data_IF_281161169380
#
_entry.id   IF_281161169380
#
_cell.length_a   1.000
_cell.length_b   1.000
_cell.length_c   1.000
_cell.angle_alpha   90.00
_cell.angle_beta   90.00
_cell.angle_gamma   90.00
#
_symmetry.space_group_name_H-M   'P 1'
#
loop_
_entity.id
_entity.type
_entity.pdbx_description
1 polymer ?
#
# COMPACT_ATOMS: atom_id res chain seq x y z
N UNK A 1 -23.19 7.07 -3.09
CA UNK A 1 -23.15 5.54 -3.62
C UNK A 1 -22.19 5.72 -4.83
N UNK A 2 -22.67 5.93 -6.21
CA UNK A 2 -21.25 6.20 -7.18
C UNK A 2 -19.82 6.38 -6.69
N UNK A 3 -19.99 7.65 -6.02
CA UNK A 3 -18.83 8.14 -5.51
C UNK A 3 -17.95 7.39 -4.79
N UNK A 4 -17.90 6.48 -3.41
CA UNK A 4 -17.30 5.87 -3.03
C UNK A 4 -16.90 4.72 -3.56
N UNK A 5 -17.93 3.71 -4.17
CA UNK A 5 -17.57 2.91 -5.21
C UNK A 5 -16.40 3.28 -6.25
N UNK A 6 -16.28 4.32 -6.57
CA UNK A 6 -15.71 4.81 -7.62
C UNK A 6 -13.94 4.69 -7.11
N UNK A 7 -13.84 5.23 -5.49
CA UNK A 7 -12.86 5.55 -5.16
C UNK A 7 -11.95 4.22 -4.38
N UNK A 8 -12.95 3.61 -3.92
CA UNK A 8 -12.63 1.86 -3.87
C UNK A 8 -12.29 1.91 -4.45
N UNK A 9 -12.97 1.54 -5.67
CA UNK A 9 -12.23 0.54 -7.12
C UNK A 9 -10.97 1.44 -7.63
N UNK A 10 -11.01 2.71 -7.52
CA UNK A 10 -9.25 2.94 -7.53
C UNK A 10 -8.68 2.94 -7.08
N UNK A 11 -8.20 2.69 -5.53
CA UNK A 11 -7.67 2.26 -4.64
C UNK A 11 -7.41 1.03 -4.94
N UNK A 12 -8.43 -0.42 -5.17
CA UNK A 12 -8.25 -1.31 -5.34
C UNK A 12 -7.36 -1.49 -6.33
N UNK A 13 -7.53 -1.06 -7.57
CA UNK A 13 -6.67 -1.06 -9.20
C UNK A 13 -5.56 -0.49 -8.99
N UNK A 14 -5.01 -0.36 -7.72
CA UNK A 14 -3.51 -0.36 -7.38
C UNK A 14 -2.62 -0.82 -7.04
N UNK A 15 -1.80 -1.48 -7.90
CA UNK A 15 -1.09 -2.32 -7.70
C UNK A 15 0.38 -1.77 -6.81
N UNK A 16 0.16 -2.16 -5.89
CA UNK A 16 1.01 -1.97 -4.71
C UNK A 16 2.76 -2.66 -5.00
N UNK A 17 3.55 -2.38 -4.27
CA UNK A 17 5.08 -2.51 -4.70
C UNK A 17 5.80 -2.71 -3.67
N UNK A 18 6.03 -3.70 -3.29
CA UNK A 18 7.39 -3.41 -2.26
C UNK A 18 8.39 -2.34 -2.26
N UNK A 19 8.37 -1.76 -1.15
CA UNK A 19 9.04 -0.33 -1.10
C UNK A 19 10.46 -0.21 -1.60
N UNK A 20 11.14 -1.81 -2.23
CA UNK A 20 12.51 -1.65 -3.01
C UNK A 20 12.22 -0.96 -4.77
N UNK A 21 10.82 -1.60 -5.32
CA UNK A 21 10.42 -0.85 -6.33
C UNK A 21 9.52 -0.24 -6.84
N UNK A 22 8.42 0.56 -5.80
CA UNK A 22 7.62 0.94 -5.71
C UNK A 22 7.94 2.90 -6.27
N UNK A 23 7.32 3.11 -7.39
CA UNK A 23 7.76 4.68 -8.52
C UNK A 23 7.06 5.65 -7.09
N UNK A 24 6.39 5.33 -6.28
CA UNK A 24 5.69 6.72 -5.57
C UNK A 24 5.23 6.20 -3.92
N UNK A 25 5.09 6.78 -3.53
CA UNK A 25 4.65 6.47 -1.67
C UNK A 25 3.40 6.16 -1.94
N UNK A 26 2.29 5.95 -2.77
CA UNK A 26 1.25 5.65 -2.47
C UNK A 26 1.38 3.92 -2.74
N UNK A 27 1.85 3.80 -4.30
CA UNK A 27 1.94 1.72 -4.30
C UNK A 27 3.41 1.62 -2.83
N UNK A 28 4.31 2.10 -2.39
CA UNK A 28 4.96 1.73 -1.19
C UNK A 28 4.20 1.57 -0.18
N UNK A 29 2.93 2.14 0.12
CA UNK A 29 2.01 2.46 1.00
C UNK A 29 1.25 1.35 1.20
N UNK A 30 0.66 0.42 -0.03
CA UNK A 30 -0.49 -0.33 -0.46
C UNK A 30 0.66 -1.46 -0.43
N UNK A 31 2.20 -1.50 -0.71
CA UNK A 31 2.90 -2.79 -0.59
C UNK A 31 2.28 -3.80 -1.37
N UNK A 32 3.45 -5.12 -1.73
CA UNK A 32 2.87 -6.12 -2.27
C UNK A 32 2.86 -7.09 -1.66
N UNK A 33 1.64 -8.13 -2.27
CA UNK A 33 0.98 -8.91 -1.96
C UNK A 33 2.15 -9.82 -0.89
N UNK A 34 3.30 -10.15 -1.74
CA UNK A 34 4.11 -10.38 -0.68
C UNK A 34 4.95 -9.79 0.53
N UNK A 35 4.96 -8.38 -0.17
CA UNK A 35 5.62 -7.83 1.62
C UNK A 35 4.71 -6.80 2.17
N UNK A 36 3.46 -6.40 1.84
CA UNK A 36 2.52 -5.61 2.88
C UNK A 36 1.96 -5.87 4.37
N UNK A 37 1.67 -7.81 4.18
CA UNK A 37 2.23 -7.70 6.06
C UNK A 37 3.72 -7.67 6.29
N UNK A 38 5.01 -8.20 5.75
CA UNK A 38 6.07 -7.59 6.24
C UNK A 38 6.42 -5.82 6.68
N UNK A 39 5.90 -5.24 5.26
CA UNK A 39 6.14 -3.83 5.74
C UNK A 39 5.26 -3.42 6.67
N UNK A 40 4.45 -3.81 7.23
CA UNK A 40 3.19 -3.55 8.61
C UNK A 40 4.14 -4.59 10.13
N UNK A 41 4.01 -5.19 9.40
CA UNK A 41 4.30 -6.52 10.48
C UNK A 41 5.99 -6.75 11.53
N UNK A 42 6.68 -6.05 10.10
CA UNK A 42 8.26 -6.28 10.40
C UNK A 42 9.25 -5.39 11.69
N UNK A 43 8.35 -3.81 11.38
CA UNK A 43 9.25 -2.66 11.38
C UNK A 43 8.76 -1.29 11.95
N UNK A 44 7.21 -1.22 11.69
CA UNK A 44 7.43 -0.31 12.84
C UNK A 44 7.41 0.06 14.15
N UNK A 45 8.85 0.38 14.23
CA UNK A 45 9.83 0.53 15.51
C UNK A 45 9.13 1.63 15.56
N UNK A 46 8.51 1.93 16.42
CA UNK A 46 7.89 3.63 17.07
C UNK A 46 9.40 3.88 17.84
N UNK A 47 10.47 4.40 17.05
CA UNK A 47 11.29 4.81 17.96
C UNK A 47 10.99 6.64 17.21
N UNK A 48 11.33 7.43 17.92
CA UNK A 48 10.94 8.87 17.80
C UNK A 48 12.16 9.22 17.54
#
# INVERSE_FOLDING_TARGET
DQILKAIVDAAGAAEGKGAATAANAVEAAIGDDDGAAAAFGGGMNKND
#
